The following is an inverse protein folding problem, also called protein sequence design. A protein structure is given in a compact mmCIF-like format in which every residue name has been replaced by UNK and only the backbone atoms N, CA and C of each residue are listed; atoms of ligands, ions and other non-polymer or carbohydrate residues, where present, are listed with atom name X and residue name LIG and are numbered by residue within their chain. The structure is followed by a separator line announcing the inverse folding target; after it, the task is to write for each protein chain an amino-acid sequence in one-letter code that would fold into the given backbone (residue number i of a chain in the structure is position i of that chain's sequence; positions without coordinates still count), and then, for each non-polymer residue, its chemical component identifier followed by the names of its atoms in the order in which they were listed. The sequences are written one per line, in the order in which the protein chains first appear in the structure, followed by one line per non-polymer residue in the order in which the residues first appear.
data_IF_316397851710
#
_entry.id   IF_316397851710
#
_cell.length_a   1.000
_cell.length_b   1.000
_cell.length_c   1.000
_cell.angle_alpha   90.00
_cell.angle_beta   90.00
_cell.angle_gamma   90.00
#
_symmetry.space_group_name_H-M   'P 1'
#
loop_
_entity.id
_entity.type
_entity.pdbx_description
1 polymer ?
#
# COMPACT_ATOMS: atom_id res chain seq x y z
N UNK A 1 27.15 -22.66 -7.03
CA UNK A 1 26.03 -23.40 -6.43
C UNK A 1 25.78 -22.33 -5.64
N UNK A 2 24.37 -21.49 -5.59
CA UNK A 2 24.21 -20.66 -4.73
C UNK A 2 23.79 -20.94 -3.40
N UNK A 3 24.83 -20.23 -1.88
CA UNK A 3 24.23 -20.71 -1.18
C UNK A 3 22.10 -20.62 -0.82
N UNK A 4 21.83 -21.62 -0.40
CA UNK A 4 20.59 -21.49 0.06
C UNK A 4 20.23 -21.00 0.89
N UNK A 5 19.43 -19.67 0.90
CA UNK A 5 18.96 -18.54 2.32
C UNK A 5 18.54 -19.65 3.18
N UNK A 6 19.38 -19.47 4.58
CA UNK A 6 18.48 -20.12 5.90
C UNK A 6 17.32 -19.49 5.88
N UNK A 7 15.93 -18.87 5.18
CA UNK A 7 14.85 -18.65 5.79
C UNK A 7 14.15 -19.30 5.70
N UNK A 8 13.42 -20.02 7.00
CA UNK A 8 12.72 -20.40 6.65
C UNK A 8 10.97 -20.58 7.03
N UNK A 9 10.92 -18.90 7.06
CA UNK A 9 9.25 -18.34 7.00
C UNK A 9 9.90 -17.05 7.05
N UNK A 10 8.82 -16.17 6.22
CA UNK A 10 8.70 -14.57 5.99
C UNK A 10 7.15 -14.33 6.47
N UNK A 11 7.30 -13.35 8.02
CA UNK A 11 6.10 -13.29 8.19
C UNK A 11 5.37 -11.75 8.23
N UNK A 12 4.71 -10.96 7.65
CA UNK A 12 4.08 -9.78 7.62
C UNK A 12 2.99 -9.37 8.42
N UNK A 13 3.20 -8.28 9.27
CA UNK A 13 2.38 -7.09 9.63
C UNK A 13 1.73 -5.95 9.03
N UNK A 14 1.25 -5.63 8.39
CA UNK A 14 1.07 -4.74 7.60
C UNK A 14 -0.11 -3.64 8.61
N UNK A 15 0.70 -2.73 8.13
CA UNK A 15 -0.07 -1.24 9.06
C UNK A 15 0.02 -0.14 8.68
N UNK A 16 -0.99 0.51 8.90
CA UNK A 16 -1.42 2.29 8.57
C UNK A 16 -2.54 1.51 7.79
N UNK A 17 -3.27 2.76 6.83
CA UNK A 17 -4.26 2.60 5.86
C UNK A 17 -4.26 1.16 4.89
N UNK A 18 -4.91 0.90 3.89
CA UNK A 18 -5.40 -0.54 3.22
C UNK A 18 -4.30 -0.38 1.95
N UNK A 19 -4.18 0.83 1.24
CA UNK A 19 -3.01 0.81 0.42
C UNK A 19 -1.69 0.27 0.69
N UNK A 20 -1.36 1.05 2.00
CA UNK A 20 0.01 0.76 2.84
C UNK A 20 0.06 -0.37 3.29
N UNK A 21 -0.95 -1.31 3.64
CA UNK A 21 -0.88 -2.81 3.70
C UNK A 21 -0.64 -3.73 2.71
N UNK A 22 -1.26 -3.13 1.98
CA UNK A 22 -0.57 -3.94 0.22
C UNK A 22 0.33 -3.39 -0.40
N UNK A 23 0.94 -2.46 0.28
CA UNK A 23 2.42 -2.00 -0.50
C UNK A 23 3.19 -3.34 0.90
N UNK A 24 3.54 -3.54 1.83
CA UNK A 24 4.06 -4.06 2.75
C UNK A 24 3.68 -5.69 2.45
N UNK A 25 2.14 -5.70 2.45
CA UNK A 25 1.83 -7.18 1.84
C UNK A 25 2.68 -7.38 0.53
N UNK A 26 2.51 -7.06 -0.27
CA UNK A 26 3.53 -7.66 -2.06
C UNK A 26 5.07 -7.38 -1.48
N UNK A 27 5.77 -6.10 -1.14
CA UNK A 27 6.96 -6.36 -0.76
C UNK A 27 7.23 -7.86 -0.17
N UNK A 28 6.31 -8.01 1.26
CA UNK A 28 6.67 -9.53 1.93
C UNK A 28 6.67 -10.66 0.62
N UNK A 29 5.89 -10.57 0.15
CA UNK A 29 5.57 -11.64 -0.91
C UNK A 29 6.65 -12.12 -2.10
N UNK A 30 7.44 -10.84 -2.37
CA UNK A 30 8.51 -10.34 -3.50
C UNK A 30 9.51 -11.09 -2.45
N UNK A 31 9.95 -10.84 -1.41
CA UNK A 31 11.22 -11.15 -0.34
C UNK A 31 11.20 -12.87 -0.53
N UNK A 32 9.89 -13.62 -0.36
CA UNK A 32 9.44 -14.60 0.40
C UNK A 32 9.72 -15.11 -0.69
N UNK A 33 9.13 -15.04 -1.93
CA UNK A 33 9.45 -15.64 -3.26
C UNK A 33 10.97 -15.76 -3.82
N UNK A 34 11.46 -14.40 -3.13
CA UNK A 34 13.07 -14.32 -3.52
C UNK A 34 14.00 -15.50 -2.76
N UNK A 35 13.63 -15.81 -1.31
CA UNK A 35 14.02 -16.49 -0.42
C UNK A 35 13.70 -18.52 -0.62
N UNK A 36 12.65 -18.49 -1.54
CA UNK A 36 12.13 -19.92 -1.57
C UNK A 36 11.25 -20.07 -0.33
N UNK A 37 10.59 -18.73 0.65
CA UNK A 37 10.14 -19.01 2.01
C UNK A 37 9.10 -19.12 1.93
N UNK A 38 7.29 -19.86 2.90
CA UNK A 38 6.07 -19.41 3.02
C UNK A 38 6.24 -17.94 3.55
N UNK A 39 5.12 -17.29 2.93
CA UNK A 39 4.48 -16.20 3.89
C UNK A 39 3.52 -16.08 4.79
N UNK A 40 3.46 -15.59 5.89
CA UNK A 40 2.61 -15.36 7.10
C UNK A 40 2.00 -14.40 7.10
N UNK A 41 0.85 -13.62 6.59
CA UNK A 41 0.56 -12.47 7.17
C UNK A 41 -0.88 -12.04 8.20
N UNK A 42 -0.35 -11.08 9.08
CA UNK A 42 -1.53 -11.04 9.97
C UNK A 42 -1.75 -9.94 9.82
N UNK A 43 -2.97 -10.17 9.13
CA UNK A 43 -3.75 -8.64 8.70
C UNK A 43 -5.15 -8.53 9.84
N UNK A 44 -4.87 -8.01 10.76
CA UNK A 44 -5.84 -7.96 11.80
C UNK A 44 -6.53 -6.38 11.16
N UNK A 45 -7.77 -6.15 11.58
CA UNK A 45 -8.82 -4.64 12.07
C UNK A 45 -7.96 -3.75 13.13
N UNK A 46 -7.77 -2.78 12.41
CA UNK A 46 -7.31 -1.10 13.79
C UNK A 46 -8.40 -0.60 13.42
N UNK A 47 -7.72 0.31 13.96
CA UNK A 47 -8.45 1.88 14.19
C UNK A 47 -8.53 2.35 12.74
N UNK A 48 -7.43 2.93 12.15
CA UNK A 48 -7.40 3.12 10.65
C UNK A 48 -8.18 2.11 9.78
N UNK A 49 -7.93 1.09 10.04
CA UNK A 49 -8.16 0.11 8.73
C UNK A 49 -9.10 -1.07 9.46
N UNK A 50 -10.44 -1.08 9.81
CA UNK A 50 -10.77 -1.96 10.87
C UNK A 50 -11.56 -3.16 9.99
N UNK A 51 -12.05 -3.48 9.05
CA UNK A 51 -11.42 -4.31 7.83
C UNK A 51 -10.42 -5.48 8.18
N UNK A 52 -11.05 -7.01 8.59
CA UNK A 52 -9.90 -7.92 8.79
C UNK A 52 -9.77 -8.62 7.63
N UNK A 53 -8.71 -9.56 7.57
CA UNK A 53 -8.73 -10.37 6.33
C UNK A 53 -9.80 -10.96 5.80
N UNK A 54 -10.38 -11.79 7.09
CA UNK A 54 -11.87 -12.47 6.78
C UNK A 54 -12.67 -11.68 5.08
N UNK A 55 -13.10 -10.96 6.02
CA UNK A 55 -14.28 -9.69 5.02
C UNK A 55 -13.45 -9.41 3.49
N UNK A 56 -12.06 -9.00 3.78
CA UNK A 56 -11.62 -9.10 2.11
C UNK A 56 -10.89 -9.44 1.37
N UNK A 57 -10.37 -10.65 2.08
CA UNK A 57 -10.01 -11.74 0.89
C UNK A 57 -10.32 -13.05 1.33
N UNK A 58 -10.37 -13.73 -0.28
CA UNK A 58 -11.03 -15.50 0.17
C UNK A 58 -9.69 -15.96 0.82
N UNK A 59 -8.56 -15.86 0.21
CA UNK A 59 -7.03 -16.68 0.99
C UNK A 59 -6.24 -15.32 0.53
N UNK A 60 -4.85 -15.86 1.27
CA UNK A 60 -3.77 -15.17 1.21
C UNK A 60 -2.48 -15.10 -0.05
N UNK A 61 -3.49 -16.18 -0.96
CA UNK A 61 -2.57 -16.46 -2.61
C UNK A 61 -1.69 -17.83 -2.05
N UNK A 62 -1.14 -17.96 -3.02
CA UNK A 62 -0.28 -19.05 -3.27
C UNK A 62 0.66 -19.14 -2.41
N UNK A 63 1.25 -20.31 -1.57
CA UNK A 63 2.36 -20.25 -0.58
C UNK A 63 2.49 -19.35 0.32
N UNK A 64 1.25 -18.37 0.33
CA UNK A 64 0.79 -17.87 1.77
C UNK A 64 -0.29 -18.07 2.57
N UNK A 65 -0.50 -17.68 3.92
CA UNK A 65 -1.53 -18.09 4.56
C UNK A 65 -1.75 -17.03 5.72
N UNK A 66 -2.60 -16.19 6.11
CA UNK A 66 -2.89 -15.81 7.23
C UNK A 66 -3.12 -16.24 8.34
N UNK A 67 -2.45 -15.26 9.21
CA UNK A 67 -2.22 -15.71 10.69
C UNK A 67 -2.55 -14.77 11.58
N UNK A 68 -3.08 -15.15 13.07
CA UNK A 68 -3.54 -14.17 14.45
C UNK A 68 -2.51 -13.41 14.90
N UNK A 69 -2.59 -12.59 15.54
CA UNK A 69 -1.68 -11.87 16.54
C UNK A 69 -1.31 -12.82 17.73
N UNK A 70 -1.98 -13.74 18.43
CA UNK A 70 -1.47 -14.68 19.03
C UNK A 70 -0.52 -15.40 18.53
N UNK A 71 -0.56 -16.37 17.09
CA UNK A 71 0.19 -16.81 16.32
C UNK A 71 1.70 -15.65 16.49
N UNK A 72 1.86 -14.67 16.36
CA UNK A 72 2.84 -13.95 16.27
C UNK A 72 3.63 -13.20 17.06
N UNK A 73 2.33 -13.15 18.26
CA UNK A 73 3.30 -12.83 19.90
C UNK A 73 4.07 -14.10 20.70
N UNK A 74 3.42 -15.40 19.89
CA UNK A 74 3.93 -16.66 20.30
C UNK A 74 5.40 -16.74 19.77
N UNK A 75 5.65 -16.38 17.80
CA UNK A 75 6.78 -16.22 17.47
C UNK A 75 7.51 -15.46 17.99
N UNK A 76 7.61 -14.29 18.49
CA UNK A 76 8.46 -13.53 19.14
C UNK A 76 8.38 -13.60 20.37
N UNK A 77 7.73 -14.40 20.90
CA UNK A 77 7.85 -14.60 22.57
C UNK A 77 7.15 -13.29 23.31
N UNK A 78 6.48 -12.50 22.93
CA UNK A 78 5.95 -11.02 23.44
C UNK A 78 5.28 -10.56 22.20
N UNK A 79 4.89 -9.26 23.03
CA UNK A 79 3.85 -8.40 22.22
C UNK A 79 4.88 -7.89 21.30
N UNK A 80 4.13 -7.28 19.68
CA UNK A 80 4.96 -7.15 18.62
C UNK A 80 4.63 -5.32 18.84
N UNK A 81 3.62 -5.05 19.53
CA UNK A 81 3.32 -3.31 19.72
C UNK A 81 4.61 -2.38 20.56
N UNK A 82 4.93 -1.80 20.13
CA UNK A 82 5.90 -1.10 20.57
C UNK A 82 7.69 -1.56 20.04
N UNK A 83 7.75 -2.53 19.78
CA UNK A 83 8.84 -3.06 19.00
C UNK A 83 9.54 -1.61 18.39
N UNK A 84 10.88 -1.69 18.64
CA UNK A 84 12.00 -0.53 18.09
C UNK A 84 11.68 -0.53 16.50
N UNK A 85 12.14 0.64 16.16
CA UNK A 85 12.05 0.65 14.39
C UNK A 85 13.15 0.51 13.72
N UNK A 86 14.01 -0.53 14.00
CA UNK A 86 15.10 -1.38 13.83
C UNK A 86 15.27 -3.01 13.82
N UNK A 87 16.01 -3.23 12.72
CA UNK A 87 16.39 -4.84 12.50
C UNK A 87 16.67 -4.99 13.85
N UNK A 88 16.10 -6.07 14.63
CA UNK A 88 16.59 -7.05 15.85
C UNK A 88 16.65 -8.59 15.71
N UNK A 89 17.96 -9.23 16.11
CA UNK A 89 17.94 -10.33 15.97
C UNK A 89 18.07 -10.93 17.38
N UNK A 90 17.41 -11.84 17.58
CA UNK A 90 17.19 -13.30 18.70
C UNK A 90 17.94 -14.44 17.91
N UNK A 91 19.39 -14.62 18.11
CA UNK A 91 19.98 -15.77 17.92
C UNK A 91 19.40 -17.35 18.81
N UNK A 92 18.98 -17.13 19.57
CA UNK A 92 18.21 -18.17 20.68
C UNK A 92 16.98 -19.29 19.99
N UNK A 93 16.18 -18.09 19.09
CA UNK A 93 15.13 -18.53 18.65
C UNK A 93 15.48 -18.57 17.19
N UNK A 94 16.14 -17.85 16.24
CA UNK A 94 16.37 -17.34 15.12
C UNK A 94 15.07 -16.55 14.35
N UNK A 95 14.54 -15.46 15.45
CA UNK A 95 13.55 -14.70 14.99
C UNK A 95 14.55 -13.64 14.21
N UNK A 96 14.10 -12.86 13.33
CA UNK A 96 14.96 -11.41 13.12
C UNK A 96 13.26 -10.76 12.68
N UNK A 97 13.75 -9.44 13.51
CA UNK A 97 12.71 -8.48 13.49
C UNK A 97 12.38 -6.92 12.51
N UNK A 98 12.22 -6.80 11.56
CA UNK A 98 12.44 -5.64 10.85
C UNK A 98 11.37 -4.73 10.93
N UNK A 99 10.91 -3.35 11.89
CA UNK A 99 9.80 -2.89 11.98
C UNK A 99 10.11 -1.61 11.84
N UNK A 100 9.13 -0.96 11.07
CA UNK A 100 9.41 0.12 10.76
C UNK A 100 8.09 0.76 10.37
N UNK A 101 7.78 2.45 10.10
CA UNK A 101 6.55 2.71 9.62
C UNK A 101 5.88 3.22 8.41
N UNK A 102 7.48 3.43 7.79
CA UNK A 102 7.80 4.61 6.78
C UNK A 102 9.08 4.06 5.77
N UNK A 103 9.49 4.74 4.85
CA UNK A 103 10.34 4.77 3.71
C UNK A 103 11.82 4.26 4.53
N UNK A 104 12.06 3.98 6.16
CA UNK A 104 13.31 3.72 6.89
C UNK A 104 13.53 2.21 6.91
N UNK A 105 12.83 1.57 6.01
CA UNK A 105 13.38 -0.14 6.01
C UNK A 105 14.44 -0.34 5.46
N UNK A 106 14.50 0.49 4.18
CA UNK A 106 15.41 0.35 3.16
C UNK A 106 16.96 0.08 3.24
N UNK A 107 17.32 1.12 4.44
CA UNK A 107 18.86 0.97 5.04
C UNK A 107 19.06 -0.38 6.01
N UNK A 108 17.92 -0.92 6.30
CA UNK A 108 18.21 -2.53 6.97
C UNK A 108 18.08 -3.81 5.94
N UNK A 109 17.26 -3.61 4.97
CA UNK A 109 17.57 -4.95 4.33
C UNK A 109 18.38 -4.83 3.57
N UNK A 110 20.00 -4.25 3.39
CA UNK A 110 21.29 -5.10 2.89
C UNK A 110 21.18 -5.96 4.04
N UNK A 111 21.63 -5.04 5.49
CA UNK A 111 21.80 -5.92 6.25
C UNK A 111 20.97 -7.61 6.92
N UNK A 112 19.59 -7.51 6.55
CA UNK A 112 18.60 -8.66 7.10
C UNK A 112 19.03 -9.35 5.70
N UNK A 113 19.22 -9.62 4.05
CA UNK A 113 20.02 -9.96 3.13
C UNK A 113 21.07 -10.81 3.60
N UNK A 114 22.10 -10.06 4.30
CA UNK A 114 23.41 -10.18 4.78
C UNK A 114 23.50 -11.19 5.64
N UNK A 115 22.34 -10.71 6.84
CA UNK A 115 22.24 -12.03 8.01
C UNK A 115 21.48 -13.43 7.70
N UNK A 116 20.42 -13.21 6.67
CA UNK A 116 19.88 -14.55 5.93
C UNK A 116 20.62 -15.37 5.32
N UNK A 117 22.13 -14.99 4.56
CA UNK A 117 23.40 -15.56 4.01
C UNK A 117 23.95 -16.22 4.69
N UNK A 118 24.36 -15.59 6.14
CA UNK A 118 25.52 -15.75 6.81
C UNK A 118 24.96 -17.12 7.86
N UNK A 119 23.60 -16.68 8.21
CA UNK A 119 22.87 -17.61 9.34
C UNK A 119 23.12 -19.04 8.98
N UNK A 120 23.86 -20.15 10.50
CA UNK A 120 23.88 -20.90 10.66
C UNK A 120 22.53 -21.75 10.49
N UNK A 121 21.45 -21.34 11.16
CA UNK A 121 19.89 -21.41 11.66
C UNK A 121 18.88 -20.91 10.67
N UNK A 122 17.77 -21.67 10.42
CA UNK A 122 16.67 -21.12 9.84
C UNK A 122 16.29 -20.27 10.39
N UNK A 123 15.67 -18.42 9.68
CA UNK A 123 15.61 -18.05 10.26
C UNK A 123 14.13 -17.83 9.79
N UNK A 124 13.30 -17.31 10.84
CA UNK A 124 11.83 -16.38 10.53
C UNK A 124 12.16 -14.98 10.55
N UNK A 125 11.76 -14.34 9.65
CA UNK A 125 12.19 -13.27 9.55
C UNK A 125 10.43 -12.40 9.10
N UNK A 126 10.24 -11.27 10.30
CA UNK A 126 8.95 -10.94 10.43
C UNK A 126 9.33 -9.08 10.40
N UNK A 127 8.42 -8.94 9.26
CA UNK A 127 8.22 -7.17 8.83
C UNK A 127 7.25 -6.70 9.19
N UNK A 128 7.45 -5.46 9.95
CA UNK A 128 6.14 -4.71 10.92
C UNK A 128 6.25 -3.26 10.05
N UNK A 129 5.72 -3.42 9.17
CA UNK A 129 5.75 -2.16 7.99
C UNK A 129 4.30 -1.49 7.64
N UNK A 130 4.21 -0.59 7.25
CA UNK A 130 3.26 0.57 6.86
C UNK A 130 3.57 1.11 5.03
N UNK A 131 4.33 0.21 4.95
CA UNK A 131 5.03 0.97 3.37
C UNK A 131 5.79 -0.08 2.43
N UNK A 132 6.22 0.30 1.30
CA UNK A 132 7.21 -0.89 0.52
C UNK A 132 8.96 -1.07 1.08
N UNK A 133 8.74 -2.05 0.81
CA UNK A 133 10.63 -2.88 1.10
C UNK A 133 10.26 -3.84 0.25
N UNK A 134 12.15 -3.78 -0.47
CA UNK A 134 12.61 -4.46 -1.28
C UNK A 134 14.35 -5.26 -0.71
N UNK A 135 14.35 -6.16 -1.52
CA UNK A 135 15.85 -6.76 -1.47
C UNK A 135 16.61 -5.77 -2.39
N UNK A 136 17.98 -5.72 -1.18
CA UNK A 136 19.14 -4.81 -2.28
C UNK A 136 19.44 -5.94 -4.07
N UNK A 137 19.25 -4.95 -4.92
CA UNK A 137 19.37 -5.58 -6.73
C UNK A 137 18.10 -5.67 -6.85
N UNK A 138 16.85 -5.97 -6.22
CA UNK A 138 15.69 -6.02 -6.75
C UNK A 138 15.29 -4.68 -8.33
N UNK A 139 15.30 -5.45 -9.30
CA UNK A 139 15.28 -4.27 -10.51
C UNK A 139 13.81 -4.46 -10.79
N UNK A 140 12.61 -5.18 -10.94
CA UNK A 140 11.12 -5.49 -11.27
C UNK A 140 10.78 -5.28 -10.56
N UNK A 141 10.96 -4.43 -9.32
CA UNK A 141 9.60 -4.71 -8.08
C UNK A 141 8.67 -3.82 -8.51
N UNK A 142 8.38 -2.87 -9.73
CA UNK A 142 6.88 -2.66 -9.63
C UNK A 142 5.86 -3.23 -10.40
N UNK A 143 6.63 -3.92 -11.55
CA UNK A 143 5.86 -5.42 -12.59
C UNK A 143 5.75 -6.01 -10.92
N UNK A 144 6.66 -7.02 -10.37
CA UNK A 144 6.42 -7.52 -9.33
C UNK A 144 4.97 -7.65 -8.61
N UNK A 145 4.97 -6.37 -8.05
CA UNK A 145 3.74 -5.94 -7.34
C UNK A 145 2.45 -5.38 -8.18
N UNK A 146 2.61 -5.37 -9.61
CA UNK A 146 1.80 -5.21 -10.06
C UNK A 146 1.01 -7.01 -10.51
N UNK A 147 1.82 -7.83 -10.35
CA UNK A 147 1.55 -9.07 -10.79
C UNK A 147 0.75 -9.75 -9.49
N UNK A 148 1.81 -9.55 -8.52
CA UNK A 148 0.92 -9.75 -7.29
C UNK A 148 -0.20 -8.97 -6.82
N UNK A 149 -1.00 -8.01 -7.16
CA UNK A 149 -2.23 -7.27 -7.26
C UNK A 149 -3.09 -7.94 -7.41
N UNK A 150 -2.82 -8.40 -9.13
CA UNK A 150 -3.65 -9.00 -9.99
C UNK A 150 -4.05 -10.50 -9.59
N UNK A 151 -2.91 -10.97 -8.58
CA UNK A 151 -3.17 -12.58 -8.37
C UNK A 151 -3.98 -12.46 -6.75
N UNK A 152 -4.57 -11.20 -5.98
CA UNK A 152 -5.30 -11.24 -4.86
C UNK A 152 -6.66 -11.74 -5.30
N UNK A 153 -6.88 -13.11 -4.50
CA UNK A 153 -8.81 -13.15 -4.38
C UNK A 153 -9.10 -12.33 -3.58
N UNK A 154 -10.27 -11.63 -3.85
CA UNK A 154 -10.78 -10.41 -3.30
C UNK A 154 -11.84 -11.21 -2.63
N UNK A 155 -12.49 -11.01 -1.06
CA UNK A 155 -13.68 -11.51 -1.19
C UNK A 155 -15.22 -11.37 -1.97
N UNK A 156 -15.82 -12.18 -1.82
CA UNK A 156 -17.08 -12.50 -2.76
C UNK A 156 -17.87 -10.52 -2.76
N UNK A 157 -18.10 -9.83 -1.46
CA UNK A 157 -18.73 -8.59 -1.53
C UNK A 157 -17.68 -7.60 -2.71
N UNK A 158 -16.27 -7.94 -2.17
CA UNK A 158 -15.54 -6.80 -3.40
C UNK A 158 -16.03 -7.46 -4.52
N UNK A 159 -15.73 -8.78 -4.58
CA UNK A 159 -15.08 -9.15 -6.65
C UNK A 159 -16.46 -8.77 -7.07
N UNK A 160 -17.36 -9.21 -6.13
CA UNK A 160 -19.15 -8.67 -7.25
C UNK A 160 -19.91 -7.67 -7.37
N UNK A 161 -19.40 -6.55 -6.52
CA UNK A 161 -19.50 -5.37 -6.70
C UNK A 161 -18.35 -4.64 -7.78
N UNK A 162 -17.04 -4.91 -7.67
CA UNK A 162 -16.90 -4.14 -8.49
C UNK A 162 -17.00 -5.47 -9.89
N UNK A 163 -17.34 -6.26 -10.15
CA UNK A 163 -17.27 -6.78 -12.01
C UNK A 163 -18.70 -5.92 -11.87
N UNK A 164 -20.05 -5.92 -11.38
CA UNK A 164 -21.50 -5.36 -11.22
C UNK A 164 -21.07 -3.78 -12.37
N UNK A 165 -19.90 -2.72 -11.10
CA UNK A 165 -19.89 -1.66 -11.96
C UNK A 165 -18.89 -1.45 -12.88
N UNK A 166 -17.83 -1.94 -12.87
CA UNK A 166 -17.09 -2.12 -14.41
C UNK A 166 -17.86 -2.49 -15.46
N UNK A 167 -18.81 -3.77 -15.37
CA UNK A 167 -19.59 -4.07 -16.74
C UNK A 167 -20.22 -3.02 -17.42
N UNK A 168 -20.60 -2.04 -16.07
CA UNK A 168 -21.86 -0.51 -16.89
C UNK A 168 -20.78 0.46 -17.45
N UNK A 169 -19.92 0.31 -17.05
CA UNK A 169 -18.90 1.78 -17.05
C UNK A 169 -17.81 1.76 -18.15
N UNK A 170 -17.04 0.09 -18.38
CA UNK A 170 -15.61 0.16 -18.77
C UNK A 170 -15.64 0.46 -20.33
N UNK A 171 -14.94 1.21 -20.91
CA UNK A 171 -13.40 1.48 -20.91
C UNK A 171 -14.07 2.93 -20.36
N UNK A 172 -12.65 3.24 -18.89
CA UNK A 172 -13.07 4.76 -18.77
C UNK A 172 -11.91 4.76 -18.00
N UNK A 173 -11.38 6.61 -17.89
CA UNK A 173 -10.27 6.76 -16.93
C UNK A 173 -10.52 7.24 -15.69
N UNK A 174 -9.54 7.13 -15.10
CA UNK A 174 -9.73 7.19 -13.22
C UNK A 174 -9.23 8.61 -13.10
N UNK A 175 -9.51 9.67 -11.91
CA UNK A 175 -9.37 10.21 -10.61
C UNK A 175 -9.13 9.80 -9.53
N UNK A 176 -7.93 9.66 -8.80
CA UNK A 176 -8.14 9.71 -7.36
C UNK A 176 -7.50 11.14 -6.57
N UNK A 177 -8.42 11.77 -5.64
CA UNK A 177 -7.92 12.87 -5.08
C UNK A 177 -8.52 13.01 -3.60
N UNK A 178 -7.75 13.35 -2.36
CA UNK A 178 -7.60 13.51 -1.40
C UNK A 178 -7.98 15.16 -1.21
N UNK A 179 -8.59 15.25 -0.44
CA UNK A 179 -9.55 16.19 -0.04
C UNK A 179 -8.95 16.83 2.21
N UNK A 180 -8.50 15.71 2.51
CA UNK A 180 -8.46 15.90 3.90
C UNK A 180 -7.07 16.30 4.46
N UNK A 181 -6.15 15.50 5.03
CA UNK A 181 -4.94 15.39 4.93
C UNK A 181 -3.58 15.82 4.31
N UNK A 182 -4.17 16.11 2.94
CA UNK A 182 -3.34 15.84 2.13
C UNK A 182 -3.77 16.56 0.74
N UNK A 183 -4.67 18.08 1.14
CA UNK A 183 -5.13 18.95 0.26
C UNK A 183 -4.39 19.72 -0.70
N UNK A 184 -4.66 19.13 -1.77
CA UNK A 184 -4.53 19.44 -3.43
C UNK A 184 -4.63 21.05 -3.32
N UNK A 185 -3.34 21.55 -3.67
CA UNK A 185 -3.51 22.57 -4.19
C UNK A 185 -3.51 23.49 -5.46
N UNK A 186 -3.99 24.53 -5.49
CA UNK A 186 -4.50 24.85 -7.11
C UNK A 186 -3.82 25.06 -8.31
N UNK A 187 -2.42 25.09 -8.05
CA UNK A 187 -1.58 24.54 -9.31
C UNK A 187 -1.57 22.84 -9.37
N UNK A 188 -1.47 22.46 -8.09
CA UNK A 188 -1.81 20.91 -8.50
C UNK A 188 -3.36 20.02 -9.01
N UNK A 189 -4.46 21.09 -8.89
CA UNK A 189 -5.29 21.02 -9.39
C UNK A 189 -5.48 21.41 -10.75
N UNK A 190 -5.11 22.31 -11.29
CA UNK A 190 -4.99 22.41 -12.63
C UNK A 190 -3.97 21.67 -14.02
N UNK A 191 -3.07 21.15 -13.14
CA UNK A 191 -1.91 19.83 -13.25
C UNK A 191 -3.10 18.93 -13.46
N UNK A 192 -4.04 18.59 -12.90
CA UNK A 192 -5.07 17.23 -12.32
C UNK A 192 -5.66 17.54 -13.49
N UNK A 193 -6.49 18.56 -14.16
CA UNK A 193 -7.21 18.75 -14.73
C UNK A 193 -6.90 19.02 -16.38
N UNK A 194 -5.70 19.55 -16.68
CA UNK A 194 -5.02 19.36 -17.51
C UNK A 194 -4.65 17.48 -17.84
N UNK A 195 -4.26 17.05 -17.03
CA UNK A 195 -3.77 15.78 -17.22
C UNK A 195 -5.09 14.79 -17.70
N UNK A 196 -6.15 14.80 -16.71
CA UNK A 196 -7.62 14.36 -17.46
C UNK A 196 -7.87 15.12 -18.75
N UNK A 197 -8.31 16.44 -19.12
CA UNK A 197 -8.29 16.37 -20.68
C UNK A 197 -7.22 15.90 -21.71
N UNK A 198 -6.11 15.87 -21.45
CA UNK A 198 -5.11 15.45 -21.84
C UNK A 198 -5.25 13.73 -22.50
N UNK A 199 -5.48 12.90 -21.29
CA UNK A 199 -5.87 11.31 -21.44
C UNK A 199 -7.11 11.44 -22.04
N UNK A 200 -7.86 12.27 -21.89
CA UNK A 200 -9.61 11.86 -23.03
C UNK A 200 -9.53 11.83 -23.92
N UNK A 201 -8.48 13.22 -24.50
CA UNK A 201 -8.20 13.52 -25.62
C UNK A 201 -7.52 12.43 -26.74
N UNK A 202 -6.63 11.69 -26.12
CA UNK A 202 -5.72 10.48 -26.09
C UNK A 202 -6.41 9.35 -26.57
N UNK A 203 -7.00 9.03 -25.75
CA UNK A 203 -7.99 7.70 -25.32
C UNK A 203 -9.33 7.56 -26.01
N UNK A 204 -10.19 8.61 -26.47
CA UNK A 204 -11.41 9.12 -26.82
C UNK A 204 -12.37 8.97 -26.20
N UNK A 205 -11.49 8.79 -24.45
CA UNK A 205 -12.81 8.18 -23.37
C UNK A 205 -13.51 9.64 -22.54
N UNK A 206 -14.54 9.26 -22.46
CA UNK A 206 -15.39 10.22 -22.30
C UNK A 206 -16.05 9.78 -20.27
N UNK A 207 -15.94 8.63 -20.11
CA UNK A 207 -16.01 7.83 -18.55
C UNK A 207 -15.15 8.52 -17.68
N UNK A 208 -15.86 8.79 -16.66
CA UNK A 208 -14.78 8.97 -15.38
C UNK A 208 -14.91 8.60 -14.27
N UNK A 209 -14.44 7.59 -13.47
CA UNK A 209 -14.99 7.66 -12.49
C UNK A 209 -13.96 8.52 -11.45
N UNK A 210 -14.34 8.88 -10.68
CA UNK A 210 -14.34 10.12 -9.37
C UNK A 210 -14.08 8.94 -7.98
N UNK A 211 -12.70 9.13 -7.56
CA UNK A 211 -12.45 8.66 -6.19
C UNK A 211 -12.07 9.62 -5.15
N UNK A 212 -12.70 10.14 -4.16
CA UNK A 212 -12.09 11.16 -3.26
C UNK A 212 -12.56 10.62 -1.79
N UNK A 213 -11.55 11.41 -1.14
CA UNK A 213 -12.13 10.62 0.04
C UNK A 213 -13.00 11.96 1.03
N UNK A 214 -13.34 12.75 0.47
CA UNK A 214 -14.73 13.70 1.00
C UNK A 214 -15.81 13.75 0.32
N UNK A 215 -17.30 13.78 0.35
CA UNK A 215 -17.94 14.37 -0.67
C UNK A 215 -17.96 15.49 -1.40
N UNK A 216 -17.49 16.55 -0.71
CA UNK A 216 -17.10 17.62 -1.32
C UNK A 216 -16.21 17.56 -1.87
N UNK A 217 -14.88 17.20 -2.06
CA UNK A 217 -14.22 16.79 -2.90
C UNK A 217 -14.56 16.41 -4.37
N UNK A 218 -15.60 15.46 -4.28
CA UNK A 218 -15.94 14.55 -5.25
C UNK A 218 -17.12 15.02 -6.27
N UNK A 219 -17.42 16.16 -5.08
CA UNK A 219 -18.83 16.75 -5.93
C UNK A 219 -17.95 18.18 -6.64
N UNK A 220 -16.96 18.51 -6.19
CA UNK A 220 -16.12 19.57 -6.82
C UNK A 220 -15.59 19.19 -8.33
N UNK A 221 -15.07 17.95 -8.38
CA UNK A 221 -14.88 17.18 -9.60
C UNK A 221 -15.57 16.71 -10.19
N UNK A 222 -16.85 16.10 -10.14
CA UNK A 222 -17.71 16.15 -10.84
C UNK A 222 -18.50 17.23 -11.77
N UNK A 223 -18.43 18.34 -10.30
CA UNK A 223 -19.30 19.37 -11.29
C UNK A 223 -18.37 19.98 -12.58
N UNK A 224 -16.40 19.91 -11.82
CA UNK A 224 -15.80 20.36 -13.33
C UNK A 224 -15.71 19.55 -14.66
N UNK A 225 -15.83 18.12 -14.29
CA UNK A 225 -15.56 17.00 -15.50
C UNK A 225 -17.25 17.36 -15.88
N UNK A 226 -18.06 17.52 -15.94
CA UNK A 226 -19.54 17.68 -16.46
C UNK A 226 -19.53 19.02 -17.38
N UNK A 227 -18.67 20.07 -16.94
CA UNK A 227 -18.96 21.53 -17.65
C UNK A 227 -17.53 21.04 -18.59
N UNK A 228 -16.56 20.26 -18.57
CA UNK A 228 -15.99 19.77 -19.93
C UNK A 228 -15.88 18.83 -20.67
N UNK A 229 -17.79 18.52 -20.51
CA UNK A 229 -18.38 17.27 -21.52
C UNK A 229 -18.09 15.94 -21.04
N UNK A 230 -17.14 15.99 -20.22
CA UNK A 230 -16.61 14.43 -19.93
C UNK A 230 -18.40 14.00 -18.98
N UNK A 231 -17.95 12.57 -18.29
CA UNK A 231 -19.22 11.51 -17.92
C UNK A 231 -18.69 11.05 -16.19
N UNK A 232 -18.53 11.82 -15.28
CA UNK A 232 -18.48 11.77 -14.03
C UNK A 232 -19.05 10.65 -13.38
N UNK A 233 -18.87 9.43 -13.14
CA UNK A 233 -19.69 8.74 -11.78
C UNK A 233 -18.57 8.42 -11.38
N UNK A 234 -18.88 7.69 -10.02
CA UNK A 234 -18.42 7.39 -8.44
C UNK A 234 -18.79 6.45 -8.13
N UNK A 235 -18.13 5.77 -6.96
CA UNK A 235 -18.93 4.75 -6.18
C UNK A 235 -20.32 5.13 -4.99
N UNK A 236 -20.83 4.82 -4.64
CA UNK A 236 -21.79 5.70 -3.77
C UNK A 236 -21.48 4.45 -2.41
N UNK A 237 -20.70 5.22 -1.59
CA UNK A 237 -19.78 4.68 -0.26
C UNK A 237 -21.38 4.71 0.43
N UNK A 238 -21.60 3.17 0.88
CA UNK A 238 -22.70 3.49 2.15
C UNK A 238 -22.63 4.28 3.49
N UNK A 239 -21.04 4.78 3.34
CA UNK A 239 -20.62 5.34 5.01
C UNK A 239 -19.01 6.07 4.69
N UNK A 240 -19.05 7.11 5.14
CA UNK A 240 -17.79 7.82 5.17
C UNK A 240 -17.20 7.74 6.74
N UNK A 241 -18.04 7.10 7.55
CA UNK A 241 -17.41 6.21 8.86
C UNK A 241 -16.10 5.65 8.40
N UNK A 242 -15.00 6.10 8.42
CA UNK A 242 -13.77 5.02 8.05
C UNK A 242 -13.09 4.27 9.15
N UNK A 243 -14.03 4.86 10.55
CA UNK A 243 -13.63 3.42 11.55
C UNK A 243 -14.57 2.30 11.79
N UNK A 244 -15.39 1.71 10.32
CA UNK A 244 -16.62 0.75 10.08
C UNK A 244 -15.95 0.01 9.15
N UNK A 245 -16.14 -1.69 8.87
CA UNK A 245 -15.83 -2.34 8.92
C UNK A 245 -16.18 -2.22 6.82
N UNK A 246 -17.28 -1.54 6.71
CA UNK A 246 -18.41 -1.26 5.69
C UNK A 246 -17.05 -0.20 4.79
N UNK A 247 -16.82 0.60 5.01
CA UNK A 247 -16.30 1.26 4.55
C UNK A 247 -14.59 0.80 4.30
N UNK A 248 -13.82 0.18 4.77
CA UNK A 248 -13.16 -0.86 4.50
C UNK A 248 -13.18 -1.74 3.37
N UNK A 249 -14.56 -2.09 3.05
CA UNK A 249 -14.94 -2.94 1.78
C UNK A 249 -15.37 -2.35 0.44
N UNK A 250 -16.02 -0.57 0.69
CA UNK A 250 -16.24 0.46 0.35
C UNK A 250 -14.69 0.50 -0.79
N UNK A 251 -13.79 1.08 0.10
CA UNK A 251 -12.06 1.71 0.30
C UNK A 251 -11.58 0.64 -0.80
N UNK A 252 -11.99 -0.57 -0.98
CA UNK A 252 -11.18 -1.59 -1.78
C UNK A 252 -11.96 -2.21 -3.29
N UNK A 253 -13.06 -1.48 -3.08
CA UNK A 253 -13.93 -1.59 -4.30
C UNK A 253 -13.16 -0.63 -5.18
N UNK A 254 -13.49 0.45 -4.61
CA UNK A 254 -13.05 1.74 -4.79
C UNK A 254 -11.65 1.66 -5.61
N UNK A 255 -10.50 1.43 -4.69
CA UNK A 255 -9.06 0.33 -5.76
C UNK A 255 -9.64 -0.21 -6.44
N UNK A 256 -10.23 -0.69 -6.42
CA UNK A 256 -9.73 -2.40 -7.15
C UNK A 256 -10.57 -1.92 -8.69
N UNK A 257 -11.17 -0.67 -8.87
CA UNK A 257 -12.00 0.37 -9.81
C UNK A 257 -11.08 0.91 -10.59
N UNK A 258 -9.94 2.07 -9.56
CA UNK A 258 -8.68 2.67 -10.17
C UNK A 258 -7.84 1.62 -10.83
N UNK A 259 -7.50 0.56 -10.42
CA UNK A 259 -6.70 -0.33 -11.19
C UNK A 259 -7.05 -1.07 -12.02
N UNK A 260 -8.46 -1.07 -12.04
CA UNK A 260 -9.35 -0.95 -13.48
C UNK A 260 -9.23 -0.58 -15.06
N UNK A 261 -9.22 0.66 -14.79
CA UNK A 261 -9.33 1.78 -15.04
C UNK A 261 -7.92 1.64 -16.99
N UNK A 262 -8.65 2.40 -17.65
CA UNK A 262 -7.59 2.93 -18.80
C UNK A 262 -6.63 3.42 -18.70
N UNK A 263 -6.51 4.61 -17.78
CA UNK A 263 -5.25 4.96 -17.05
C UNK A 263 -5.85 5.81 -16.14
N UNK A 264 -5.43 6.45 -15.20
CA UNK A 264 -5.45 7.11 -13.90
C UNK A 264 -4.41 8.55 -13.48
N UNK A 265 -5.41 9.74 -13.32
CA UNK A 265 -4.44 11.05 -12.28
C UNK A 265 -4.55 10.92 -11.45
N UNK A 266 -3.60 10.99 -10.06
CA UNK A 266 -3.64 11.01 -9.09
C UNK A 266 -2.31 11.95 -8.38
N UNK A 267 -2.11 12.17 -6.89
CA UNK A 267 -1.72 12.99 -6.65
C UNK A 267 -0.06 11.85 -5.81
N UNK A 268 1.28 12.24 -6.59
CA UNK A 268 1.98 11.40 -6.53
C UNK A 268 2.65 10.59 -5.06
N UNK A 269 2.24 11.33 -3.91
CA UNK A 269 2.28 11.29 -2.18
C UNK A 269 1.23 10.62 -1.97
N UNK A 270 -0.19 9.91 -2.49
CA UNK A 270 -1.09 8.94 -2.31
C UNK A 270 -0.78 7.39 -2.67
N UNK A 271 -0.48 6.84 -1.61
CA UNK A 271 -0.32 5.56 -1.51
C UNK A 271 -1.12 5.01 -2.33
N UNK A 272 -2.61 5.30 -2.07
CA UNK A 272 -3.68 4.51 -2.37
C UNK A 272 -3.90 4.69 -3.79
N UNK A 273 -3.44 5.67 -4.61
CA UNK A 273 -3.64 6.67 -6.01
C UNK A 273 -2.15 5.71 -6.70
N UNK A 274 -1.21 5.47 -6.21
CA UNK A 274 0.25 5.15 -6.57
C UNK A 274 0.03 3.56 -6.80
N UNK A 275 -0.52 2.61 -6.23
CA UNK A 275 -0.88 1.69 -6.19
C UNK A 275 -1.61 1.03 -7.41
N UNK A 276 -2.71 1.90 -7.27
CA UNK A 276 -3.47 1.41 -8.66
C UNK A 276 -3.28 1.85 -9.49
N UNK A 277 -2.40 2.82 -9.54
CA UNK A 277 -1.92 3.22 -11.08
C UNK A 277 -0.76 2.10 -11.83
N UNK A 278 -0.14 1.82 -10.75
CA UNK A 278 0.28 0.39 -11.03
C UNK A 278 -0.13 -1.01 -12.01
N UNK A 279 -2.03 -0.58 -11.79
CA UNK A 279 -2.23 -1.47 -12.40
C UNK A 279 -3.55 -1.47 -13.27
N UNK A 280 -3.59 -0.13 -14.02
CA UNK A 280 -4.20 0.33 -15.05
C UNK A 280 -3.87 -0.16 -16.29
N UNK A 281 -4.44 -0.33 -17.08
CA UNK A 281 -4.40 -0.57 -18.70
C UNK A 281 -3.52 -0.18 -19.44
N UNK A 282 -3.56 1.44 -19.54
CA UNK A 282 -2.19 1.67 -20.43
C UNK A 282 -1.79 2.88 -19.05
N UNK A 283 -0.78 1.79 -18.23
CA UNK A 283 0.13 2.81 -17.46
C UNK A 283 1.14 3.58 -18.05
N UNK A 284 1.49 3.67 -19.06
CA UNK A 284 1.99 4.78 -19.40
C UNK A 284 1.53 6.10 -19.68
N UNK A 285 0.06 6.36 -19.76
CA UNK A 285 -0.67 7.40 -19.86
C UNK A 285 -1.17 7.86 -18.31
N UNK A 286 -0.85 7.18 -17.50
CA UNK A 286 -1.16 7.46 -15.98
C UNK A 286 -0.34 9.06 -16.00
N UNK A 287 -0.84 9.81 -15.44
CA UNK A 287 -0.16 11.38 -14.48
C UNK A 287 -0.33 11.01 -13.05
N UNK A 288 0.88 10.87 -12.84
CA UNK A 288 1.21 10.91 -11.25
C UNK A 288 2.02 12.46 -10.61
N UNK A 289 0.99 12.98 -10.53
CA UNK A 289 1.51 14.49 -10.07
C UNK A 289 2.20 15.07 -8.61
N UNK A 290 3.43 15.38 -8.89
CA UNK A 290 4.42 15.89 -7.59
C UNK A 290 3.34 17.28 -6.81
N UNK A 291 3.81 17.43 -5.82
CA UNK A 291 3.12 18.52 -5.15
C UNK A 291 4.74 19.27 -5.07
N UNK A 292 4.32 20.78 -5.63
CA UNK A 292 5.29 21.94 -5.25
C UNK A 292 6.95 21.84 -4.44
N UNK A 293 8.08 21.43 -4.80
CA UNK A 293 9.11 21.50 -4.06
C UNK A 293 8.88 22.07 -2.81
N UNK A 294 8.28 23.45 -2.55
CA UNK A 294 8.16 24.14 -1.08
C UNK A 294 7.53 23.26 -0.07
N UNK A 295 6.16 22.92 -0.93
CA UNK A 295 5.39 21.72 -0.11
C UNK A 295 5.90 20.55 0.18
N UNK A 296 6.40 19.95 -0.25
CA UNK A 296 7.47 18.79 -0.05
C UNK A 296 7.92 18.98 1.08
N UNK A 297 8.80 20.35 1.19
CA UNK A 297 9.74 20.10 2.22
C UNK A 297 9.03 20.80 3.64
N UNK A 298 8.08 21.64 2.97
CA UNK A 298 7.22 22.02 4.18
C UNK A 298 6.41 20.75 5.15
N UNK A 299 6.20 19.44 4.40
CA UNK A 299 5.76 18.18 4.94
C UNK A 299 6.21 17.72 4.99
N UNK A 300 8.00 17.69 4.76
CA UNK A 300 9.12 16.60 5.43
C UNK A 300 9.25 17.28 6.73
N UNK A 301 9.13 18.62 6.61
CA UNK A 301 9.82 19.32 8.12
C UNK A 301 8.90 18.69 9.14
N UNK A 302 7.55 19.09 8.99
CA UNK A 302 6.12 18.57 9.77
C UNK A 302 5.94 17.13 10.39
N UNK A 303 6.96 16.10 9.36
CA UNK A 303 6.57 14.79 9.26
C UNK A 303 8.02 14.75 10.47
N UNK A 304 9.01 15.77 10.33
CA UNK A 304 10.51 15.36 11.42
C UNK A 304 9.95 16.01 12.52
N UNK A 305 9.05 17.01 12.50
CA UNK A 305 9.14 17.76 14.10
C UNK A 305 8.01 16.98 14.74
N UNK A 306 6.52 16.01 14.02
CA UNK A 306 5.82 14.87 14.31
C UNK A 306 6.78 13.83 15.38
N UNK A 307 7.86 13.27 14.45
CA UNK A 307 8.91 12.08 14.64
C UNK A 307 9.90 12.50 15.91
N UNK A 308 10.17 13.62 15.91
CA UNK A 308 10.73 13.92 16.90
C UNK A 308 10.28 14.11 18.20
N UNK A 309 8.71 14.62 18.09
CA UNK A 309 7.99 14.73 19.46
C UNK A 309 7.23 13.59 19.63
N UNK A 310 7.09 12.68 18.97
CA UNK A 310 6.21 11.50 19.59
C UNK A 310 7.58 10.50 19.77
N UNK A 311 8.69 10.72 19.43
CA UNK A 311 9.66 9.83 19.83
C UNK A 311 11.25 10.57 20.74
N UNK A 312 10.79 10.54 21.59
CA UNK A 312 11.95 11.06 21.89
C UNK A 312 13.79 9.98 21.81
N UNK A 313 14.13 10.52 21.39
CA UNK A 313 15.56 9.78 21.46
C UNK A 313 16.08 9.03 22.36
N UNK A 314 16.07 7.53 22.69
CA UNK A 314 16.69 6.72 23.18
C UNK A 314 18.00 6.42 22.70
N UNK A 315 18.79 7.09 22.38
CA UNK A 315 19.94 6.67 22.09
C UNK A 315 20.65 5.65 22.32
N UNK A 316 20.50 4.35 22.00
CA UNK A 316 21.15 3.07 22.53
C UNK A 316 21.82 2.78 21.39
N UNK A 317 22.92 3.23 20.80
CA UNK A 317 23.70 2.34 19.98
C UNK A 317 24.53 1.41 20.68
N UNK A 318 24.07 0.06 20.08
CA UNK A 318 24.77 -0.45 20.35
C UNK A 318 25.85 -0.98 19.88
N UNK A 319 27.17 -0.56 20.66
CA UNK A 319 27.88 -1.30 20.19
C UNK A 319 28.81 -2.36 19.62
N UNK A 320 29.43 -2.45 18.78
CA UNK A 320 30.45 -2.94 17.96
C UNK A 320 30.89 -4.04 19.31
N UNK A 321 30.48 -5.37 19.82
CA UNK A 321 31.43 -6.53 20.10
C UNK A 321 31.34 -7.76 19.18
#
# INVERSE_FOLDING_TARGET
MGSMTSVANVVVIPRNGYANRLQAWASAAIVARTWGAPLKVCWEGEKVCPADASSLFRSAGEGSTFISSDEVESLLGGSHEGLPRYLTHDSDSGVVTLAGHDRGEQPFMADLAQLAQQSAKALTVVFIAGGRFWLPGETAFNAKRRDFYGSIKWSEPIAEQVSVISADNEPYIAIHVRGTDKAITVPTQHAMERSIAAIAEQSGLSSVLVAADTAQTRSQWVSWLEREGLQPWFVKSTTHDRESRRAGVDALVEWNLLARSTAMVFADDSSFGHEAALCTRSPEMNAGLTAPAWLQTARAGRNWIRSALTYPARHGWIGRQ
#
